data_IF_769546303737
#
_entry.id   IF_769546303737
#
_cell.length_a   1.000
_cell.length_b   1.000
_cell.length_c   1.000
_cell.angle_alpha   90.00
_cell.angle_beta   90.00
_cell.angle_gamma   90.00
#
_symmetry.space_group_name_H-M   'P 1'
#
loop_
_entity.id
_entity.type
_entity.pdbx_description
1 polymer ?
#
# COMPACT_ATOMS: atom_id res chain seq x y z
N UNK A 1 -12.65 -10.77 8.20
CA UNK A 1 -12.92 -11.41 9.49
C UNK A 1 -12.04 -10.67 10.57
N UNK A 2 -12.59 -11.04 11.47
CA UNK A 2 -12.26 -9.59 12.19
C UNK A 2 -11.01 -10.85 13.42
N UNK A 3 -9.89 -10.27 13.61
CA UNK A 3 -8.82 -10.84 14.44
C UNK A 3 -8.50 -9.60 15.99
N UNK A 4 -8.74 -9.81 16.65
CA UNK A 4 -8.35 -8.91 17.59
C UNK A 4 -7.51 -9.16 18.31
N UNK A 5 -6.13 -8.48 18.99
CA UNK A 5 -5.25 -9.07 19.55
C UNK A 5 -4.83 -7.90 20.51
N UNK A 6 -5.76 -8.09 21.89
CA UNK A 6 -5.20 -7.65 22.95
C UNK A 6 -3.54 -7.70 23.47
N UNK A 7 -3.07 -6.44 23.24
CA UNK A 7 -1.79 -6.17 23.62
C UNK A 7 -1.59 -5.90 25.29
N UNK A 8 -1.08 -6.76 25.72
CA UNK A 8 -0.44 -6.26 27.42
C UNK A 8 0.93 -6.78 27.45
N UNK A 9 1.91 -6.09 27.89
CA UNK A 9 3.08 -6.28 28.67
C UNK A 9 4.31 -6.96 28.16
N UNK A 10 5.37 -5.55 28.18
CA UNK A 10 6.86 -5.49 28.05
C UNK A 10 7.47 -6.53 28.58
N UNK A 11 8.29 -7.40 27.79
CA UNK A 11 9.59 -8.16 28.92
C UNK A 11 9.77 -9.35 27.89
N UNK A 12 9.33 -9.48 27.26
CA UNK A 12 10.11 -11.14 26.36
C UNK A 12 10.61 -11.12 25.01
N UNK A 13 11.09 -9.98 24.45
CA UNK A 13 10.97 -9.89 23.38
C UNK A 13 12.07 -10.53 22.14
N UNK A 14 12.95 -10.87 23.26
CA UNK A 14 14.31 -11.38 22.44
C UNK A 14 14.60 -12.78 22.65
N UNK A 15 13.83 -13.46 23.07
CA UNK A 15 13.75 -15.03 23.35
C UNK A 15 12.54 -15.11 22.51
N UNK A 16 11.56 -14.59 22.52
CA UNK A 16 10.45 -14.41 21.30
C UNK A 16 11.06 -14.86 19.71
N UNK A 17 11.73 -13.87 19.71
CA UNK A 17 12.50 -13.94 18.43
C UNK A 17 13.26 -14.93 17.83
N UNK A 18 13.93 -15.91 18.92
CA UNK A 18 15.02 -16.63 18.43
C UNK A 18 14.48 -18.05 18.53
N UNK A 19 12.99 -18.22 19.21
CA UNK A 19 12.33 -19.33 19.44
C UNK A 19 11.69 -19.21 17.85
N UNK A 20 10.89 -18.58 17.55
CA UNK A 20 10.02 -17.75 16.10
C UNK A 20 10.87 -18.93 14.75
N UNK A 21 12.53 -18.19 15.20
CA UNK A 21 13.49 -18.63 14.08
C UNK A 21 14.28 -19.87 14.01
N UNK A 22 14.11 -20.66 14.46
CA UNK A 22 14.18 -22.46 14.79
C UNK A 22 13.13 -22.92 14.24
N UNK A 23 11.68 -22.46 14.75
CA UNK A 23 10.33 -23.22 14.61
C UNK A 23 10.05 -22.75 12.75
N UNK A 24 10.93 -21.74 12.55
CA UNK A 24 11.01 -21.35 10.93
C UNK A 24 11.42 -21.92 9.59
N UNK A 25 12.72 -22.55 10.51
CA UNK A 25 13.83 -23.16 9.46
C UNK A 25 13.03 -25.06 8.88
N UNK A 26 12.54 -25.43 9.85
CA UNK A 26 11.65 -26.95 10.11
C UNK A 26 10.68 -26.91 9.20
N UNK A 27 9.56 -25.83 9.09
CA UNK A 27 8.49 -25.51 8.48
C UNK A 27 8.61 -25.16 6.80
N UNK A 28 9.74 -25.08 6.97
CA UNK A 28 10.25 -24.09 5.30
C UNK A 28 11.02 -24.82 4.25
N UNK A 29 11.14 -26.16 4.32
CA UNK A 29 11.35 -27.30 3.56
C UNK A 29 12.21 -26.22 2.17
N UNK A 30 13.49 -25.63 2.08
CA UNK A 30 14.08 -24.95 1.11
C UNK A 30 13.41 -24.20 0.33
N UNK A 31 12.32 -23.84 0.48
CA UNK A 31 12.20 -22.62 -0.25
C UNK A 31 12.04 -21.23 -0.29
N UNK A 32 12.23 -20.33 -1.34
CA UNK A 32 12.58 -19.27 -1.26
C UNK A 32 12.40 -17.97 -0.01
N UNK A 33 13.11 -17.64 0.85
CA UNK A 33 13.01 -16.69 1.52
C UNK A 33 11.75 -15.53 1.77
N UNK A 34 11.00 -15.94 2.88
CA UNK A 34 9.51 -15.49 2.76
C UNK A 34 9.39 -13.96 2.86
N UNK A 35 10.09 -13.41 3.12
CA UNK A 35 10.19 -11.43 2.48
C UNK A 35 10.31 -11.47 1.34
N UNK A 36 11.03 -12.18 0.43
CA UNK A 36 11.17 -11.63 -0.69
C UNK A 36 10.30 -12.68 -1.99
N UNK A 37 9.43 -13.00 -1.46
CA UNK A 37 7.62 -13.72 -1.74
C UNK A 37 6.92 -12.16 -2.07
N UNK A 38 6.83 -11.88 -3.39
CA UNK A 38 6.12 -10.54 -3.89
C UNK A 38 4.49 -10.62 -4.06
N UNK A 39 4.34 -11.72 -4.41
CA UNK A 39 2.62 -12.20 -4.84
C UNK A 39 2.33 -13.71 -3.09
N UNK A 40 1.41 -13.08 -2.48
CA UNK A 40 0.59 -14.60 -1.61
C UNK A 40 0.05 -15.72 -2.24
N UNK A 41 0.10 -15.85 -3.46
CA UNK A 41 -0.86 -16.31 -4.57
C UNK A 41 0.12 -17.68 -4.45
N UNK A 42 1.26 -17.26 -4.41
CA UNK A 42 2.47 -18.46 -4.34
C UNK A 42 3.17 -18.67 -3.26
N UNK A 43 2.53 -18.31 -2.40
CA UNK A 43 3.13 -19.33 -0.83
C UNK A 43 2.69 -20.47 -0.76
N UNK A 44 3.34 -21.62 -0.41
CA UNK A 44 2.69 -23.01 -0.39
C UNK A 44 3.23 -23.75 1.46
N UNK A 45 2.25 -24.28 1.82
CA UNK A 45 0.81 -24.14 1.07
C UNK A 45 0.14 -22.67 1.67
N UNK A 46 -0.69 -22.31 0.43
CA UNK A 46 -1.80 -21.30 1.02
C UNK A 46 -2.43 -21.46 1.93
N UNK A 47 -2.36 -20.77 3.14
CA UNK A 47 -3.01 -21.16 4.36
C UNK A 47 -3.31 -19.27 5.15
N UNK A 48 -4.13 -19.55 5.93
CA UNK A 48 -3.79 -18.20 7.09
C UNK A 48 -2.59 -18.01 7.40
N UNK A 49 -1.68 -18.92 8.24
CA UNK A 49 -1.00 -19.11 8.79
C UNK A 49 0.01 -18.38 8.22
N UNK A 50 0.64 -19.11 7.14
CA UNK A 50 1.51 -19.08 6.31
C UNK A 50 1.29 -17.51 5.31
N UNK A 51 0.80 -16.96 4.99
CA UNK A 51 -0.09 -15.75 4.60
C UNK A 51 0.52 -14.86 6.02
N UNK A 52 -0.09 -15.14 6.82
CA UNK A 52 0.51 -13.95 7.63
C UNK A 52 1.63 -13.61 8.26
N UNK A 53 2.54 -15.13 8.16
CA UNK A 53 4.02 -15.39 8.80
C UNK A 53 4.64 -14.25 7.48
N UNK A 54 4.02 -14.85 5.83
CA UNK A 54 4.59 -13.65 4.94
C UNK A 54 4.84 -13.07 5.01
N UNK A 55 3.78 -11.83 5.19
CA UNK A 55 3.24 -10.36 5.88
C UNK A 55 3.66 -9.65 6.48
N UNK A 56 4.14 -10.40 8.45
CA UNK A 56 4.94 -10.39 9.39
C UNK A 56 6.31 -10.18 8.93
N UNK A 57 6.76 -11.25 8.36
CA UNK A 57 8.16 -11.04 7.82
C UNK A 57 8.79 -9.71 6.66
N UNK A 58 7.92 -9.81 5.83
CA UNK A 58 8.19 -8.46 4.86
C UNK A 58 7.92 -7.13 5.60
N UNK A 59 6.80 -7.09 6.79
CA UNK A 59 6.71 -5.83 7.54
C UNK A 59 7.84 -5.33 8.33
N UNK A 60 8.79 -6.60 8.77
CA UNK A 60 9.68 -6.63 9.73
C UNK A 60 11.22 -5.97 8.31
N UNK A 61 10.78 -6.50 7.33
CA UNK A 61 11.99 -5.79 6.22
C UNK A 61 11.74 -5.08 5.59
N UNK A 62 11.25 -4.12 6.18
CA UNK A 62 10.33 -2.66 5.45
C UNK A 62 9.74 -2.95 4.31
N UNK A 63 9.30 -3.88 4.20
CA UNK A 63 8.21 -3.97 2.67
C UNK A 63 6.94 -4.24 3.09
N UNK A 64 6.00 -3.58 2.62
CA UNK A 64 4.49 -2.83 2.86
C UNK A 64 3.25 -3.30 2.01
N UNK A 65 4.33 -3.40 0.51
CA UNK A 65 3.29 -4.28 -0.09
C UNK A 65 3.44 -4.79 -0.74
N UNK A 66 2.58 -5.87 -0.92
CA UNK A 66 2.55 -7.33 -1.52
C UNK A 66 1.06 -8.00 -2.50
N UNK A 67 1.20 -7.97 -3.40
CA UNK A 67 0.51 -8.53 -4.28
C UNK A 67 -0.61 -10.11 -3.74
N UNK A 68 -1.78 -10.19 -3.91
CA UNK A 68 -2.48 -11.00 -3.69
C UNK A 68 -3.15 -11.04 -4.87
N UNK A 69 -2.66 -11.91 -6.03
CA UNK A 69 -3.45 -12.09 -7.35
C UNK A 69 -3.27 -10.74 -7.76
N UNK A 70 -4.79 -10.31 -8.36
CA UNK A 70 -4.97 -9.07 -8.92
C UNK A 70 -5.11 -8.05 -7.42
N UNK A 71 -5.49 -8.30 -6.39
CA UNK A 71 -5.40 -7.49 -5.51
C UNK A 71 -3.58 -6.92 -5.05
N UNK A 72 -4.15 -5.57 -4.50
CA UNK A 72 -2.62 -5.45 -3.57
C UNK A 72 -2.68 -5.25 -2.41
N UNK A 73 -2.19 -5.93 -1.37
CA UNK A 73 -2.05 -5.86 0.63
C UNK A 73 -1.41 -4.97 0.12
N UNK A 74 -1.84 -3.66 1.22
CA UNK A 74 -0.71 -3.11 1.71
C UNK A 74 -0.99 -2.62 3.44
N UNK A 75 0.10 -2.42 4.06
CA UNK A 75 0.23 -2.73 5.71
C UNK A 75 0.71 -1.14 6.20
N UNK A 76 0.23 -0.63 6.78
CA UNK A 76 0.50 0.56 7.55
C UNK A 76 1.66 0.38 8.30
N UNK A 77 2.52 1.16 7.81
CA UNK A 77 4.02 1.74 8.43
C UNK A 77 4.03 2.02 9.94
N UNK A 78 3.05 2.58 9.90
CA UNK A 78 2.61 3.99 11.08
C UNK A 78 3.99 4.45 11.52
N UNK A 79 4.65 5.06 10.54
CA UNK A 79 5.97 5.14 10.68
C UNK A 79 6.02 6.29 9.20
N UNK A 80 6.81 7.44 9.07
CA UNK A 80 6.88 7.96 7.99
C UNK A 80 8.38 7.55 6.82
N UNK A 81 7.57 7.37 5.34
CA UNK A 81 9.20 6.14 4.82
C UNK A 81 9.00 7.25 3.10
N UNK A 82 9.92 8.52 3.54
CA UNK A 82 9.68 9.48 2.51
C UNK A 82 10.20 8.45 1.04
N UNK A 83 10.76 7.45 1.14
CA UNK A 83 11.40 6.84 -0.47
C UNK A 83 10.26 6.12 -1.01
N UNK A 84 9.18 5.90 -0.14
CA UNK A 84 7.88 5.13 -0.60
C UNK A 84 7.57 6.17 -1.88
N UNK A 85 7.33 7.43 -1.76
CA UNK A 85 6.21 8.05 -2.41
C UNK A 85 7.39 9.39 -3.32
N UNK A 86 8.29 9.30 -3.12
CA UNK A 86 8.97 10.15 -3.74
C UNK A 86 8.78 10.27 -5.41
N UNK A 87 9.07 11.61 -6.14
CA UNK A 87 8.08 11.94 -7.71
C UNK A 87 9.00 10.94 -8.10
N UNK A 88 10.17 10.56 -7.82
CA UNK A 88 10.95 9.82 -8.95
C UNK A 88 10.51 8.51 -9.05
N UNK A 89 10.34 7.73 -7.97
CA UNK A 89 9.47 6.55 -8.10
C UNK A 89 8.39 6.55 -8.69
N UNK A 90 7.40 7.32 -8.67
CA UNK A 90 6.00 7.84 -9.21
C UNK A 90 6.45 7.28 -10.45
N UNK A 91 7.15 8.01 -11.71
CA UNK A 91 7.97 8.27 -12.74
C UNK A 91 8.50 7.11 -12.79
N UNK A 92 8.97 6.49 -12.36
CA UNK A 92 9.62 4.80 -12.78
C UNK A 92 8.57 3.90 -13.00
N UNK A 93 7.82 3.86 -12.08
CA UNK A 93 6.58 3.20 -12.50
C UNK A 93 5.66 3.39 -13.73
N UNK A 94 5.48 4.85 -13.83
CA UNK A 94 5.10 5.38 -15.00
C UNK A 94 5.68 4.64 -16.44
N UNK A 95 7.20 5.07 -16.77
CA UNK A 95 7.53 5.06 -17.89
C UNK A 95 8.42 3.59 -17.85
N UNK A 96 7.73 2.53 -17.06
CA UNK A 96 8.26 1.41 -17.10
C UNK A 96 7.29 0.31 -17.91
N UNK A 97 7.61 -0.26 -18.83
CA UNK A 97 6.94 -1.22 -20.22
C UNK A 97 5.90 -1.94 -19.49
N UNK A 98 6.06 -2.69 -18.54
CA UNK A 98 5.60 -3.66 -17.43
C UNK A 98 5.63 -3.34 -16.04
N UNK A 99 4.74 -2.31 -15.74
CA UNK A 99 4.81 -2.11 -13.96
C UNK A 99 4.82 -2.96 -13.21
N UNK A 100 3.88 -4.49 -13.92
CA UNK A 100 3.70 -5.37 -12.78
C UNK A 100 4.98 -6.36 -12.78
N UNK A 101 6.19 -6.09 -13.33
CA UNK A 101 7.31 -6.77 -13.33
C UNK A 101 8.02 -6.26 -11.96
N UNK A 102 8.00 -4.74 -12.15
CA UNK A 102 8.33 -3.85 -10.85
C UNK A 102 7.87 -4.65 -9.58
N UNK A 103 8.46 -4.05 -8.32
CA UNK A 103 7.98 -4.38 -6.84
C UNK A 103 6.44 -4.26 -6.42
N UNK A 104 5.42 -4.86 -6.24
CA UNK A 104 4.37 -4.76 -5.69
C UNK A 104 4.43 -3.48 -5.03
N UNK A 105 3.28 -2.04 -5.32
CA UNK A 105 2.94 -1.20 -5.14
C UNK A 105 1.94 -0.62 -5.70
N UNK A 106 1.51 0.41 -4.89
CA UNK A 106 0.16 1.05 -4.91
C UNK A 106 0.14 1.81 -6.65
N UNK A 107 1.54 2.83 -6.90
CA UNK A 107 1.76 2.95 -8.07
C UNK A 107 1.46 1.74 -9.31
N UNK A 108 1.86 0.73 -8.90
CA UNK A 108 1.59 -0.43 -9.94
C UNK A 108 -0.12 -0.33 -10.29
N UNK A 109 -1.02 0.21 -9.16
CA UNK A 109 -2.30 0.06 -9.71
C UNK A 109 -2.66 1.18 -10.07
N UNK A 110 -2.38 2.36 -10.17
CA UNK A 110 -2.25 3.77 -10.54
C UNK A 110 -2.45 3.88 -11.73
N UNK A 111 -1.45 2.97 -12.33
CA UNK A 111 -0.49 3.02 -14.26
C UNK A 111 -1.20 2.13 -14.78
N UNK A 112 -1.75 1.13 -13.67
CA UNK A 112 -2.32 -0.13 -14.82
C UNK A 112 -3.80 0.89 -15.33
N UNK A 113 -4.47 1.67 -13.97
CA UNK A 113 -5.78 2.20 -13.76
C UNK A 113 -5.77 3.24 -15.23
N UNK A 114 -4.92 4.16 -15.23
CA UNK A 114 -4.42 5.31 -15.99
C UNK A 114 -4.05 4.70 -17.21
N UNK A 115 -3.27 3.75 -17.77
CA UNK A 115 -3.38 3.13 -19.20
C UNK A 115 -4.38 2.46 -19.03
N UNK A 116 -5.32 1.94 -18.89
CA UNK A 116 -6.90 1.36 -19.17
C UNK A 116 -7.60 2.85 -19.49
N UNK A 117 -7.18 3.49 -19.01
CA UNK A 117 -8.25 4.94 -19.62
C UNK A 117 -7.69 5.72 -20.78
N UNK A 118 -6.22 5.34 -21.09
CA UNK A 118 -5.71 5.92 -22.37
C UNK A 118 -5.82 4.83 -23.32
N UNK A 119 -5.58 3.58 -23.32
CA UNK A 119 -5.80 2.64 -24.24
C UNK A 119 -6.96 2.39 -25.16
N UNK A 120 -8.03 2.87 -24.71
CA UNK A 120 -9.30 2.23 -25.88
C UNK A 120 -9.33 4.30 -26.35
N UNK A 121 -9.78 3.66 -26.98
CA UNK A 121 -10.59 4.88 -28.09
C UNK A 121 -12.05 5.81 -27.47
N UNK A 122 -12.49 4.85 -27.10
CA UNK A 122 -13.28 5.71 -26.12
C UNK A 122 -13.21 4.87 -24.82
N UNK A 123 -12.31 6.23 -23.79
CA UNK A 123 -12.11 6.17 -22.80
C UNK A 123 -13.30 5.49 -21.80
N UNK A 124 -12.90 3.75 -20.74
CA UNK A 124 -13.96 3.89 -20.08
C UNK A 124 -13.54 4.16 -18.65
N UNK A 125 -14.37 4.72 -17.64
CA UNK A 125 -14.40 4.92 -16.36
C UNK A 125 -13.78 3.52 -15.54
N UNK A 126 -12.70 3.70 -14.85
CA UNK A 126 -12.43 3.01 -14.01
C UNK A 126 -12.32 3.52 -12.48
N UNK A 127 -12.36 2.59 -11.68
CA UNK A 127 -12.50 2.91 -10.25
C UNK A 127 -11.65 1.47 -9.50
N UNK A 128 -10.69 2.69 -8.37
CA UNK A 128 -9.83 2.02 -7.66
C UNK A 128 -10.96 1.88 -5.91
N UNK A 129 -11.04 0.80 -5.81
CA UNK A 129 -11.07 0.44 -4.40
C UNK A 129 -10.31 0.25 -3.08
N UNK A 130 -10.24 0.97 -2.42
CA UNK A 130 -9.67 0.96 -1.33
C UNK A 130 -10.44 0.47 0.16
N UNK A 131 -9.95 -0.84 0.44
CA UNK A 131 -10.82 -1.43 1.83
C UNK A 131 -10.14 -1.34 3.06
N UNK A 132 -10.35 -2.06 4.56
CA UNK A 132 -9.61 -1.58 5.19
C UNK A 132 -10.21 -1.08 6.59
N UNK A 133 -9.83 -1.49 7.56
CA UNK A 133 -10.75 -1.07 9.67
C UNK A 133 -10.16 0.37 9.36
N UNK A 134 -10.90 1.24 10.25
CA UNK A 134 -9.99 2.22 10.87
C UNK A 134 -8.67 2.23 11.21
N UNK A 135 -7.83 3.49 10.98
CA UNK A 135 -6.44 3.66 10.54
C UNK A 135 -5.83 2.86 9.87
N UNK A 136 -6.06 1.84 8.83
CA UNK A 136 -5.22 0.92 8.20
C UNK A 136 -4.66 1.66 6.92
N UNK A 137 -5.21 3.24 7.00
CA UNK A 137 -4.34 3.69 5.90
C UNK A 137 -4.93 4.31 4.87
N UNK A 138 -5.74 3.62 4.51
CA UNK A 138 -6.95 3.99 3.27
C UNK A 138 -6.86 5.50 2.91
N UNK A 139 -7.19 6.44 3.70
CA UNK A 139 -6.98 7.81 2.99
C UNK A 139 -5.72 8.03 2.77
N UNK A 140 -4.78 7.98 3.11
CA UNK A 140 -2.95 8.08 2.74
C UNK A 140 -2.80 7.62 1.30
N UNK A 141 -3.48 5.92 0.99
CA UNK A 141 -3.66 5.18 -0.32
C UNK A 141 -3.98 6.19 -0.79
N UNK A 142 -5.39 6.85 -0.96
CA UNK A 142 -6.19 7.98 -2.01
C UNK A 142 -5.47 9.09 -2.24
N UNK A 143 -4.78 9.75 -1.33
CA UNK A 143 -3.96 10.90 -1.18
C UNK A 143 -2.77 10.44 -2.20
N UNK A 144 -2.14 9.13 -2.03
CA UNK A 144 -0.61 8.93 -2.71
C UNK A 144 -1.17 8.77 -4.23
N UNK A 145 -2.18 7.75 -4.36
CA UNK A 145 -3.27 7.98 -5.85
C UNK A 145 -3.01 9.10 -6.81
N UNK A 146 -3.42 9.87 -6.05
CA UNK A 146 -4.24 11.54 -6.47
C UNK A 146 -2.70 12.30 -7.22
N UNK A 147 -1.57 12.43 -5.72
CA UNK A 147 -0.43 12.81 -5.86
C UNK A 147 0.84 11.90 -7.18
N UNK A 148 0.17 10.60 -7.45
CA UNK A 148 0.31 9.85 -8.64
C UNK A 148 -0.10 10.14 -10.19
N UNK A 149 -0.90 10.62 -10.00
CA UNK A 149 -1.91 10.99 -11.06
C UNK A 149 -1.75 12.55 -11.77
N UNK A 150 -1.44 13.52 -10.24
CA UNK A 150 -0.76 14.85 -10.61
C UNK A 150 0.72 14.92 -11.50
N UNK A 151 1.78 13.69 -10.67
CA UNK A 151 2.63 13.65 -11.29
C UNK A 151 2.80 13.47 -12.77
N UNK A 152 2.27 12.06 -13.57
CA UNK A 152 2.39 11.52 -14.55
C UNK A 152 1.57 12.22 -15.70
N UNK A 153 0.10 13.29 -15.09
CA UNK A 153 -0.50 14.24 -15.92
C UNK A 153 0.12 15.31 -16.41
N UNK A 154 1.17 15.69 -15.08
CA UNK A 154 1.68 17.09 -15.29
C UNK A 154 2.76 17.12 -17.01
N UNK A 155 2.32 17.26 -17.49
CA UNK A 155 3.21 17.45 -19.04
C UNK A 155 3.68 18.90 -19.12
N UNK A 156 5.15 19.21 -19.36
CA UNK A 156 5.63 20.60 -19.59
C UNK A 156 4.62 21.36 -20.74
N UNK A 157 4.25 20.86 -21.94
CA UNK A 157 3.70 21.00 -23.07
C UNK A 157 2.28 21.38 -23.14
N UNK A 158 1.76 21.54 -22.22
CA UNK A 158 0.21 22.10 -22.28
C UNK A 158 -0.41 22.71 -21.35
N UNK A 159 -0.95 23.82 -21.25
CA UNK A 159 -1.91 24.34 -20.11
C UNK A 159 -2.81 23.81 -19.26
N UNK A 160 -3.18 22.83 -20.21
CA UNK A 160 -4.53 22.02 -20.01
C UNK A 160 -3.90 20.90 -18.99
N UNK A 161 -2.57 20.22 -19.02
CA UNK A 161 -1.83 19.44 -18.30
C UNK A 161 -2.06 20.10 -16.67
N UNK A 162 -1.18 21.85 -16.92
CA UNK A 162 -1.44 22.04 -15.64
C UNK A 162 -2.43 22.37 -14.90
N UNK A 163 -3.29 22.80 -15.79
CA UNK A 163 -5.40 22.58 -14.62
C UNK A 163 -5.85 21.64 -14.37
N UNK A 164 -5.12 20.60 -14.98
CA UNK A 164 -5.79 19.11 -14.48
C UNK A 164 -4.59 18.87 -12.93
N UNK A 165 -3.16 18.91 -13.12
CA UNK A 165 -2.51 18.65 -11.83
C UNK A 165 -3.04 19.98 -10.79
N UNK A 166 -3.26 20.98 -10.74
CA UNK A 166 -3.69 22.11 -9.96
C UNK A 166 -5.02 21.67 -9.35
N UNK A 167 -5.95 20.79 -9.68
CA UNK A 167 -7.50 20.23 -9.99
C UNK A 167 -7.20 19.19 -8.77
N UNK A 168 -6.46 18.28 -9.01
CA UNK A 168 -5.66 17.16 -8.24
C UNK A 168 -4.96 17.73 -6.73
N UNK A 169 -4.16 18.48 -7.02
CA UNK A 169 -3.57 19.17 -5.58
C UNK A 169 -4.57 19.72 -4.87
N UNK A 170 -5.37 20.32 -5.22
CA UNK A 170 -6.76 21.20 -4.41
C UNK A 170 -7.78 20.21 -3.95
N UNK A 171 -7.83 19.30 -4.51
CA UNK A 171 -8.07 17.89 -4.02
C UNK A 171 -8.05 17.26 -3.19
N UNK A 172 -6.40 17.36 -3.11
CA UNK A 172 -5.60 17.02 -1.86
C UNK A 172 -5.71 17.35 -0.77
N UNK A 173 -5.58 18.90 -1.03
CA UNK A 173 -6.00 19.76 -0.25
C UNK A 173 -7.28 20.14 0.63
N UNK A 174 -8.23 20.11 -0.02
CA UNK A 174 -9.99 19.91 0.40
C UNK A 174 -9.85 18.63 0.98
N UNK A 175 -9.27 17.68 0.84
CA UNK A 175 -9.89 16.54 1.54
C UNK A 175 -9.52 16.38 2.87
N UNK A 176 -8.04 17.36 3.61
CA UNK A 176 -7.73 17.60 4.89
C UNK A 176 -8.39 18.54 6.04
N UNK A 177 -9.18 19.12 5.65
CA UNK A 177 -10.28 19.29 6.83
C UNK A 177 -11.65 19.01 7.09
N UNK A 178 -11.84 17.73 6.03
CA UNK A 178 -13.16 17.13 5.95
C UNK A 178 -12.51 15.61 6.79
N UNK A 179 -11.39 15.27 6.60
CA UNK A 179 -11.02 14.25 6.96
C UNK A 179 -10.51 14.11 8.68
N UNK A 180 -9.86 15.28 9.10
CA UNK A 180 -9.45 15.96 9.97
C UNK A 180 -10.69 16.10 11.21
N UNK A 181 -11.93 16.92 10.63
CA UNK A 181 -13.37 17.31 11.43
C UNK A 181 -14.13 15.71 11.57
N UNK A 182 -13.87 14.64 10.69
CA UNK A 182 -14.10 13.43 11.27
C UNK A 182 -13.24 12.42 12.17
N UNK A 183 -12.31 12.84 12.07
CA UNK A 183 -11.14 12.27 12.77
C UNK A 183 -10.65 12.47 14.03
N UNK A 184 -11.19 14.01 14.60
CA UNK A 184 -10.91 14.43 16.49
C UNK A 184 -12.27 14.63 16.75
N UNK A 185 -13.42 13.34 16.86
CA UNK A 185 -14.65 13.06 17.88
C UNK A 185 -13.71 12.71 19.14
N UNK A 186 -13.12 14.15 19.76
CA UNK A 186 -12.77 13.90 21.42
C UNK A 186 -13.93 13.32 21.91
N UNK A 187 -14.14 12.25 22.90
CA UNK A 187 -15.07 11.87 23.42
C UNK A 187 -15.19 12.71 25.22
N UNK A 188 -16.03 13.67 24.99
CA UNK A 188 -15.98 14.92 25.91
C UNK A 188 -16.83 13.45 26.98
N UNK A 189 -15.71 14.14 28.34
CA UNK A 189 -15.79 13.42 29.64
C UNK A 189 -16.93 13.82 29.79
N UNK A 190 -18.18 12.68 30.43
CA UNK A 190 -19.70 12.88 30.81
C UNK A 190 -19.15 13.06 32.28
N UNK A 191 -19.34 13.78 32.93
CA UNK A 191 -19.21 13.79 34.67
C UNK A 191 -20.61 13.46 35.09
#
# INVERSE_FOLDING_TARGET
VLLQVHGHSSGSDAQSRASLRGDLQDFLGGEAPLHQLEDLTKVNPVTLETVLRCLQVRYMADIFYTNAGCTLVALNPFKPIPELYTPELMQEYHVAPQPQTLKPHIFTVGEQTYRNVKSLIEPVNQSIVVSGESGAGKTWTSRCLMKFYAVVAASPTSWESHRISERIEQRILNSNPVMEAFGKLIPLPLG
#
